data_IF_295436751699
#
_entry.id   IF_295436751699
#
_cell.length_a   1.000
_cell.length_b   1.000
_cell.length_c   1.000
_cell.angle_alpha   90.00
_cell.angle_beta   90.00
_cell.angle_gamma   90.00
#
_symmetry.space_group_name_H-M   'P 1'
#
loop_
_entity.id
_entity.type
_entity.pdbx_description
1 polymer ?
#
# COMPACT_ATOMS: atom_id res chain seq x y z
N UNK A 1 17.39 14.41 -37.08
CA UNK A 1 16.88 14.59 -36.19
C UNK A 1 18.25 14.60 -35.19
N UNK A 2 18.07 16.26 -34.40
CA UNK A 2 19.51 16.15 -33.72
C UNK A 2 19.45 15.60 -32.43
N UNK A 3 20.62 14.33 -32.41
CA UNK A 3 21.12 13.45 -31.57
C UNK A 3 20.63 14.13 -29.84
N UNK A 4 21.41 15.08 -29.41
CA UNK A 4 21.74 16.05 -28.42
C UNK A 4 20.27 16.49 -28.26
N UNK A 5 19.12 17.06 -29.35
CA UNK A 5 17.88 17.46 -28.34
C UNK A 5 17.27 16.10 -28.51
N UNK A 6 17.15 15.13 -28.82
CA UNK A 6 16.75 13.54 -28.68
C UNK A 6 16.89 13.14 -27.10
N UNK A 7 17.87 13.12 -26.76
CA UNK A 7 18.72 12.89 -25.69
C UNK A 7 18.16 13.28 -24.37
N UNK A 8 18.02 15.18 -24.87
CA UNK A 8 17.58 16.15 -23.47
C UNK A 8 16.48 15.83 -23.71
N UNK A 9 15.37 15.54 -24.31
CA UNK A 9 13.85 15.85 -24.71
C UNK A 9 13.10 14.11 -24.26
N UNK A 10 14.27 12.83 -24.07
CA UNK A 10 13.73 11.81 -23.37
C UNK A 10 14.12 11.57 -22.12
N UNK A 11 15.06 12.86 -21.53
CA UNK A 11 15.45 12.74 -20.01
C UNK A 11 14.34 13.28 -19.06
N UNK A 12 13.86 14.24 -19.68
CA UNK A 12 12.34 14.86 -18.66
C UNK A 12 11.13 14.13 -18.80
N UNK A 13 11.07 12.95 -19.21
CA UNK A 13 10.24 12.13 -19.81
C UNK A 13 9.08 11.62 -18.36
N UNK A 14 9.73 11.56 -17.31
CA UNK A 14 9.87 11.03 -16.22
C UNK A 14 8.57 12.38 -15.78
N UNK A 15 8.74 13.79 -15.84
CA UNK A 15 7.68 14.52 -15.79
C UNK A 15 6.55 14.93 -16.14
N UNK A 16 6.40 14.29 -17.46
CA UNK A 16 5.24 14.93 -18.19
C UNK A 16 4.03 13.83 -18.45
N UNK A 17 4.33 13.03 -17.31
CA UNK A 17 2.82 12.11 -16.85
C UNK A 17 2.65 12.53 -15.43
N UNK A 18 2.27 13.77 -14.58
CA UNK A 18 2.08 13.71 -13.44
C UNK A 18 0.73 13.46 -13.28
N UNK A 19 -0.16 13.42 -14.09
CA UNK A 19 -1.78 13.04 -13.58
C UNK A 19 -1.45 11.77 -14.01
N UNK A 20 -0.41 10.78 -14.87
CA UNK A 20 -0.91 9.05 -14.86
C UNK A 20 0.03 8.82 -13.82
N UNK A 21 0.53 9.47 -13.30
CA UNK A 21 1.30 9.13 -12.30
C UNK A 21 0.53 9.11 -10.99
N UNK A 22 -0.11 10.48 -10.26
CA UNK A 22 -0.70 10.23 -9.56
C UNK A 22 -2.04 9.55 -9.40
N UNK A 23 -2.63 9.32 -10.87
CA UNK A 23 -3.95 8.44 -11.26
C UNK A 23 -4.94 9.76 -11.30
N UNK A 24 -4.68 11.15 -11.74
CA UNK A 24 -5.31 12.12 -11.74
C UNK A 24 -5.86 12.67 -13.03
N UNK A 25 -7.78 12.46 -12.74
CA UNK A 25 -8.74 13.15 -14.14
C UNK A 25 -8.16 14.01 -14.80
N UNK A 26 -7.30 14.33 -16.09
CA UNK A 26 -7.15 15.76 -16.90
C UNK A 26 -7.55 15.68 -18.03
N UNK A 27 -7.94 16.68 -18.04
CA UNK A 27 -8.51 17.23 -19.35
C UNK A 27 -7.69 18.34 -20.47
N UNK A 28 -7.65 18.06 -21.68
CA UNK A 28 -6.98 18.94 -22.28
C UNK A 28 -8.37 19.73 -22.96
N UNK A 29 -7.67 21.18 -22.66
CA UNK A 29 -8.45 22.55 -22.59
C UNK A 29 -7.62 23.55 -23.85
N UNK A 30 -8.76 24.00 -24.83
CA UNK A 30 -8.26 24.51 -26.17
C UNK A 30 -8.27 26.05 -25.38
N UNK A 31 -8.59 26.50 -24.27
CA UNK A 31 -8.51 27.85 -24.11
C UNK A 31 -8.14 27.45 -22.54
N UNK A 32 -7.54 28.51 -22.02
CA UNK A 32 -7.58 28.45 -20.56
C UNK A 32 -8.29 28.88 -19.69
N UNK A 33 -9.16 27.88 -19.04
CA UNK A 33 -9.74 28.13 -17.92
C UNK A 33 -9.59 28.83 -16.87
N UNK A 34 -10.34 29.59 -16.31
CA UNK A 34 -10.63 30.82 -15.05
C UNK A 34 -10.21 29.38 -13.89
N UNK A 35 -8.80 29.48 -13.53
CA UNK A 35 -8.86 29.01 -12.13
C UNK A 35 -9.32 29.16 -10.49
N UNK A 36 -9.82 27.82 -10.45
CA UNK A 36 -10.09 28.45 -8.85
C UNK A 36 -8.73 28.25 -7.46
N UNK A 37 -8.79 29.22 -6.95
CA UNK A 37 -7.52 29.16 -6.24
C UNK A 37 -7.05 27.95 -5.27
N UNK A 38 -6.56 27.56 -5.16
CA UNK A 38 -6.21 26.14 -4.79
C UNK A 38 -5.87 26.62 -2.87
N UNK A 39 -6.72 26.01 -2.20
CA UNK A 39 -6.54 26.50 -0.69
C UNK A 39 -6.16 25.06 -0.74
N UNK A 40 -4.77 24.75 0.28
CA UNK A 40 -4.14 23.94 1.48
C UNK A 40 -4.64 23.60 2.34
N UNK A 41 -5.82 24.34 2.53
CA UNK A 41 -6.77 24.06 4.15
C UNK A 41 -7.56 23.16 3.81
N UNK A 42 -7.37 21.90 4.27
CA UNK A 42 -7.52 20.77 4.49
C UNK A 42 -8.32 20.65 5.92
N UNK A 43 -9.67 21.46 5.89
CA UNK A 43 -10.68 21.46 7.40
C UNK A 43 -10.87 19.35 7.79
N UNK A 44 -10.29 19.84 8.89
CA UNK A 44 -10.08 18.15 9.23
C UNK A 44 -11.36 18.29 10.15
N UNK A 45 -12.38 17.34 9.75
CA UNK A 45 -13.46 17.20 10.64
C UNK A 45 -12.93 16.85 11.88
N UNK A 46 -13.45 17.36 12.97
CA UNK A 46 -12.80 16.91 14.74
C UNK A 46 -13.40 15.50 14.80
N UNK A 47 -13.00 14.34 15.08
CA UNK A 47 -13.17 12.84 15.46
C UNK A 47 -14.28 12.84 16.55
N UNK A 48 -15.32 12.44 16.26
CA UNK A 48 -15.91 12.49 17.30
C UNK A 48 -16.08 11.01 17.69
N UNK A 49 -16.82 10.68 18.96
CA UNK A 49 -17.02 9.36 19.68
C UNK A 49 -17.70 8.77 18.49
N UNK A 50 -17.65 7.59 18.24
CA UNK A 50 -18.61 6.87 16.96
C UNK A 50 -18.31 5.06 17.90
N UNK A 51 -19.33 4.36 17.24
CA UNK A 51 -19.27 2.79 16.84
C UNK A 51 -17.64 2.63 16.57
N UNK A 52 -17.27 3.51 15.26
CA UNK A 52 -15.94 3.05 14.54
C UNK A 52 -16.13 3.99 13.72
N UNK A 53 -14.73 4.19 13.23
CA UNK A 53 -14.34 5.38 11.38
C UNK A 53 -13.71 4.29 10.48
N UNK A 54 -13.94 4.71 9.45
CA UNK A 54 -14.06 4.41 8.22
C UNK A 54 -12.71 5.04 7.54
N UNK A 55 -11.90 4.83 6.84
CA UNK A 55 -10.59 5.24 6.01
C UNK A 55 -10.60 4.54 4.72
N UNK A 56 -11.21 5.80 3.77
CA UNK A 56 -11.58 5.60 2.44
C UNK A 56 -10.07 5.60 1.48
N UNK A 57 -9.28 3.99 1.23
CA UNK A 57 -7.87 4.65 0.56
C UNK A 57 -7.82 5.24 -0.61
N UNK A 58 -7.81 6.50 -0.73
CA UNK A 58 -7.76 7.22 -2.05
C UNK A 58 -6.71 7.79 -2.49
N UNK A 59 -5.38 7.62 -1.63
CA UNK A 59 -3.67 8.23 -1.72
C UNK A 59 -2.89 7.55 -0.66
N UNK A 60 -1.94 8.13 -1.02
CA UNK A 60 -0.27 8.16 0.00
C UNK A 60 -0.66 8.55 1.33
N UNK A 61 -1.51 9.64 1.83
CA UNK A 61 -2.47 10.43 3.60
C UNK A 61 -2.82 9.02 4.04
N UNK A 62 -3.85 8.49 3.34
CA UNK A 62 -4.39 7.61 3.59
C UNK A 62 -3.84 5.85 4.31
N UNK A 63 -3.02 5.88 3.34
CA UNK A 63 -1.90 4.72 3.17
C UNK A 63 -0.97 4.69 4.56
N UNK A 64 -0.54 6.30 4.44
CA UNK A 64 0.06 6.87 6.10
C UNK A 64 0.04 6.34 7.18
N UNK A 65 -1.46 6.95 7.04
CA UNK A 65 -2.62 6.96 8.40
C UNK A 65 -2.58 5.41 8.64
N UNK A 66 -3.26 4.96 7.99
CA UNK A 66 -3.34 3.40 8.62
C UNK A 66 -1.87 3.12 8.85
N UNK A 67 -0.71 3.11 8.03
CA UNK A 67 0.50 2.83 8.74
C UNK A 67 0.79 3.10 10.32
N UNK A 68 1.03 4.47 10.69
CA UNK A 68 1.39 5.16 11.64
C UNK A 68 0.28 4.74 12.66
N UNK A 69 -0.86 4.67 12.16
CA UNK A 69 -2.24 3.86 13.05
C UNK A 69 -2.01 2.52 13.91
N UNK A 70 -1.20 1.78 12.89
CA UNK A 70 -0.79 0.48 13.06
C UNK A 70 0.44 0.09 14.14
N UNK A 71 1.18 1.13 13.74
CA UNK A 71 2.41 1.25 14.69
C UNK A 71 2.35 1.62 15.98
N UNK A 72 1.37 2.67 16.03
CA UNK A 72 0.98 3.02 17.74
C UNK A 72 -0.28 1.97 17.95
N UNK A 73 -0.55 0.89 17.73
CA UNK A 73 -1.26 -0.13 18.44
C UNK A 73 -2.65 -0.29 17.98
N UNK A 74 -3.20 0.64 16.91
CA UNK A 74 -4.45 0.81 16.52
C UNK A 74 -4.85 -0.73 16.00
N UNK A 75 -5.91 -0.88 16.03
CA UNK A 75 -6.41 -2.28 15.03
C UNK A 75 -7.27 -2.16 14.19
N UNK A 76 -7.11 -2.85 13.28
CA UNK A 76 -8.11 -2.52 11.85
C UNK A 76 -8.43 -3.77 11.66
N UNK A 77 -10.09 -3.27 11.17
CA UNK A 77 -10.66 -4.33 10.23
C UNK A 77 -10.57 -4.21 8.58
N UNK A 78 -11.33 -4.79 7.39
CA UNK A 78 -11.77 -4.75 6.62
C UNK A 78 -12.28 -5.54 6.31
N UNK A 79 -13.38 -5.01 4.91
CA UNK A 79 -14.62 -5.80 4.07
C UNK A 79 -14.57 -6.86 3.12
N UNK A 80 -14.63 -7.87 3.26
CA UNK A 80 -14.78 -8.30 1.72
C UNK A 80 -15.56 -7.77 0.82
N UNK A 81 -16.73 -7.19 1.30
CA UNK A 81 -17.98 -6.71 0.25
C UNK A 81 -18.25 -5.33 0.59
N UNK A 82 -18.98 -4.15 -0.31
CA UNK A 82 -19.29 -3.07 -0.11
C UNK A 82 -20.31 -3.12 0.85
N UNK A 83 -20.26 -1.91 1.79
CA UNK A 83 -21.24 -1.83 2.98
C UNK A 83 -21.93 -0.35 2.50
N UNK A 84 -22.77 -0.20 2.97
CA UNK A 84 -23.65 0.96 2.63
C UNK A 84 -24.95 1.26 3.99
N UNK A 85 -24.47 2.32 4.37
CA UNK A 85 -25.06 3.23 5.19
C UNK A 85 -26.30 3.99 4.74
N UNK A 86 -27.29 4.74 5.25
CA UNK A 86 -28.28 6.06 5.00
C UNK A 86 -27.61 7.03 3.60
N UNK A 87 -26.34 7.19 4.54
CA UNK A 87 -25.55 8.51 4.02
C UNK A 87 -24.47 8.55 2.89
N UNK A 88 -23.93 7.18 2.97
CA UNK A 88 -22.88 6.85 2.42
C UNK A 88 -22.32 5.18 2.18
N UNK A 89 -21.85 4.86 1.40
CA UNK A 89 -21.26 3.60 1.35
C UNK A 89 -19.63 3.26 1.14
N UNK A 90 -19.24 2.28 1.77
CA UNK A 90 -17.74 1.94 1.70
C UNK A 90 -17.45 0.94 1.16
N UNK A 91 -16.85 0.90 0.12
CA UNK A 91 -15.94 -0.18 -0.84
C UNK A 91 -15.36 -1.14 -0.13
N UNK A 92 -15.40 -2.44 -1.18
CA UNK A 92 -14.36 -3.20 -0.74
C UNK A 92 -13.13 -3.09 -0.40
N UNK A 93 -12.67 -3.82 0.57
CA UNK A 93 -11.19 -3.47 1.68
C UNK A 93 -10.63 -1.86 1.83
N UNK A 94 -12.55 -1.54 2.37
CA UNK A 94 -11.98 -0.09 3.06
C UNK A 94 -11.22 -0.38 4.48
N UNK A 95 -10.52 0.37 5.33
CA UNK A 95 -10.13 0.57 6.46
C UNK A 95 -10.84 0.60 7.05
N UNK A 96 -11.05 -0.11 8.19
CA UNK A 96 -12.30 0.00 9.59
C UNK A 96 -11.35 0.04 11.05
N UNK A 97 -11.50 1.43 11.56
CA UNK A 97 -10.95 1.16 13.05
C UNK A 97 -12.90 0.88 13.92
N UNK A 98 -12.82 0.20 14.48
CA UNK A 98 -13.67 -0.34 15.60
C UNK A 98 -13.39 -0.07 16.82
N UNK A 99 -14.56 1.33 17.33
CA UNK A 99 -14.16 1.16 19.03
C UNK A 99 -13.93 -0.01 20.26
N UNK A 100 -14.30 -0.97 20.08
CA UNK A 100 -14.85 -2.25 20.48
C UNK A 100 -13.31 -2.79 20.50
N UNK A 101 -12.62 -2.53 19.44
CA UNK A 101 -11.62 -3.48 18.89
C UNK A 101 -9.92 -2.85 19.90
N UNK A 102 -10.18 -1.76 20.12
CA UNK A 102 -8.98 -0.91 20.52
C UNK A 102 -8.87 -0.73 22.21
N UNK A 103 -8.03 -2.25 22.17
CA UNK A 103 -7.94 -2.68 23.38
C UNK A 103 -7.04 -2.01 24.64
N UNK A 104 -6.04 -1.28 23.90
CA UNK A 104 -4.62 -0.71 24.65
C UNK A 104 -4.90 0.94 25.24
N UNK A 105 -6.50 1.12 24.55
CA UNK A 105 -6.27 2.77 24.78
C UNK A 105 -8.02 2.58 24.91
N UNK A 106 -8.47 3.96 26.24
CA UNK A 106 -9.87 4.20 26.80
C UNK A 106 -10.10 4.69 25.29
N UNK A 107 -11.61 4.98 25.56
CA UNK A 107 -12.28 5.63 24.29
C UNK A 107 -12.50 7.38 24.30
N UNK A 108 -11.79 8.10 24.97
CA UNK A 108 -11.28 9.45 25.08
C UNK A 108 -9.94 9.75 24.71
N UNK A 109 -8.84 8.33 25.12
CA UNK A 109 -7.71 8.54 24.18
C UNK A 109 -7.83 8.01 23.07
N UNK A 110 -8.90 6.98 22.43
CA UNK A 110 -8.21 6.68 21.26
C UNK A 110 -9.13 7.83 20.27
N UNK A 111 -10.24 8.29 20.45
CA UNK A 111 -10.74 9.43 19.93
C UNK A 111 -9.66 10.69 20.15
N UNK A 112 -8.50 10.77 20.74
CA UNK A 112 -7.72 11.75 20.93
C UNK A 112 -6.58 11.33 20.08
N UNK A 113 -5.87 10.50 19.89
CA UNK A 113 -5.18 9.49 19.22
C UNK A 113 -5.25 9.89 17.89
N UNK A 114 -6.76 9.18 17.65
CA UNK A 114 -7.32 9.55 15.98
C UNK A 114 -6.99 11.04 15.42
N UNK A 115 -7.56 11.88 16.38
CA UNK A 115 -7.65 12.88 15.69
C UNK A 115 -5.95 13.45 15.51
N UNK A 116 -5.19 13.48 16.16
CA UNK A 116 -4.01 13.65 16.15
C UNK A 116 -3.45 13.27 15.05
N UNK A 117 -3.54 11.95 14.89
CA UNK A 117 -3.15 11.47 13.44
C UNK A 117 -3.85 11.99 12.41
N UNK A 118 -5.21 11.92 12.22
CA UNK A 118 -5.91 12.52 11.46
C UNK A 118 -5.46 14.00 10.77
N UNK A 119 -5.13 14.81 11.38
CA UNK A 119 -4.46 15.74 11.17
C UNK A 119 -3.26 15.99 10.60
N UNK A 120 -2.06 15.11 11.77
CA UNK A 120 -1.01 14.68 11.30
C UNK A 120 -0.67 14.32 9.42
N UNK A 121 -1.42 13.30 9.25
CA UNK A 121 -2.12 12.89 7.56
C UNK A 121 -2.50 13.08 6.54
N UNK A 122 -3.28 14.34 7.10
CA UNK A 122 -4.25 15.10 6.36
C UNK A 122 -5.51 13.84 5.89
N UNK A 123 -5.89 13.12 7.27
CA UNK A 123 -7.24 12.19 6.80
C UNK A 123 -8.80 12.72 7.36
N UNK A 124 -9.43 12.56 6.35
CA UNK A 124 -10.48 12.51 7.03
C UNK A 124 -11.11 10.93 7.30
N UNK A 125 -11.87 11.09 9.04
CA UNK A 125 -12.27 9.62 9.10
C UNK A 125 -13.82 9.70 9.28
N UNK A 126 -14.17 9.02 8.57
CA UNK A 126 -15.85 8.78 8.54
C UNK A 126 -16.33 7.84 9.86
N UNK A 127 -17.09 8.43 10.27
CA UNK A 127 -18.02 7.97 11.72
C UNK A 127 -18.95 7.20 11.04
N UNK A 128 -19.03 5.79 11.74
CA UNK A 128 -19.89 4.83 11.88
C UNK A 128 -20.90 5.22 12.69
N UNK A 129 -21.83 5.40 12.50
CA UNK A 129 -23.12 5.15 13.31
C UNK A 129 -23.32 4.10 13.89
N UNK A 130 -23.27 2.86 13.34
CA UNK A 130 -23.44 1.36 13.95
C UNK A 130 -22.86 0.21 13.83
N UNK A 131 -22.70 -0.71 13.79
CA UNK A 131 -22.60 -2.21 13.59
C UNK A 131 -23.06 -2.74 12.68
N UNK A 132 -24.60 -2.25 12.42
CA UNK A 132 -25.78 -2.72 11.14
C UNK A 132 -25.88 -1.76 10.15
N UNK A 133 -25.01 -2.09 9.41
CA UNK A 133 -25.39 -1.26 7.99
C UNK A 133 -26.60 -1.62 7.57
N UNK A 134 -27.70 -0.76 6.68
CA UNK A 134 -28.35 -1.10 5.56
C UNK A 134 -28.42 -2.32 4.68
N UNK A 135 -26.84 -2.37 3.96
CA UNK A 135 -26.89 -3.46 2.73
C UNK A 135 -25.08 -3.54 3.43
N UNK A 136 -24.38 -5.43 2.82
CA UNK A 136 -23.42 -5.72 2.90
C UNK A 136 -23.42 -6.47 4.62
N UNK A 137 -22.18 -6.57 5.24
CA UNK A 137 -22.05 -7.51 6.20
C UNK A 137 -22.15 -6.70 7.49
N UNK A 138 -23.01 -6.93 7.98
CA UNK A 138 -22.69 -6.67 9.43
C UNK A 138 -20.89 -6.53 9.82
N UNK A 139 -20.57 -5.27 11.28
CA UNK A 139 -19.40 -5.44 11.39
C UNK A 139 -18.99 -6.68 12.55
N UNK A 140 -19.14 -7.71 13.00
CA UNK A 140 -19.07 -8.46 13.55
C UNK A 140 -19.25 -9.50 12.62
N UNK A 141 -19.45 -9.89 11.28
CA UNK A 141 -19.05 -10.94 10.45
C UNK A 141 -17.99 -11.63 9.67
N UNK A 142 -18.05 -12.52 9.68
CA UNK A 142 -16.45 -13.12 8.89
C UNK A 142 -16.28 -12.24 7.60
N UNK A 143 -16.98 -11.61 6.99
CA UNK A 143 -16.72 -10.85 5.88
C UNK A 143 -16.05 -9.57 6.29
N UNK A 144 -16.22 -9.36 7.71
CA UNK A 144 -15.11 -8.19 8.22
C UNK A 144 -14.33 -8.97 9.07
N UNK A 145 -12.97 -8.73 8.69
CA UNK A 145 -11.93 -9.37 10.03
C UNK A 145 -11.05 -8.40 9.63
N UNK A 146 -10.10 -8.68 11.03
CA UNK A 146 -9.22 -7.77 11.60
C UNK A 146 -8.21 -7.72 10.65
N UNK A 147 -7.34 -7.10 10.91
CA UNK A 147 -5.63 -6.82 10.03
C UNK A 147 -4.21 -7.24 11.00
N UNK A 148 -3.93 -7.70 10.13
CA UNK A 148 -2.90 -7.86 11.20
C UNK A 148 -1.65 -6.77 10.73
N UNK A 149 -0.84 -6.24 11.59
CA UNK A 149 -0.14 -5.22 10.97
C UNK A 149 1.49 -6.18 10.68
N UNK A 150 1.30 -6.11 9.22
CA UNK A 150 2.48 -6.90 8.73
C UNK A 150 4.21 -7.18 9.26
N UNK A 151 5.25 -7.93 9.33
CA UNK A 151 6.42 -7.47 9.32
C UNK A 151 6.90 -7.79 8.00
N UNK A 152 7.43 -6.34 7.49
CA UNK A 152 7.73 -6.48 5.41
C UNK A 152 9.65 -6.21 6.09
N UNK A 153 9.87 -7.07 4.98
CA UNK A 153 11.15 -7.05 4.19
C UNK A 153 11.40 -6.56 3.30
N UNK A 154 12.29 -6.47 3.02
CA UNK A 154 13.00 -5.61 1.43
C UNK A 154 14.51 -6.67 1.09
N UNK A 155 14.52 -7.23 -0.29
CA UNK A 155 15.82 -7.72 -0.38
C UNK A 155 16.77 -6.56 -1.17
N UNK A 156 17.59 -6.51 -0.82
CA UNK A 156 19.01 -5.67 -0.69
C UNK A 156 20.32 -6.69 -1.23
N UNK A 157 21.65 -6.23 -1.35
CA UNK A 157 22.77 -6.56 -1.65
C UNK A 157 23.41 -6.97 -3.14
N UNK A 158 23.94 -7.95 -3.13
CA UNK A 158 24.64 -7.74 -4.67
C UNK A 158 23.54 -8.53 -5.67
N UNK A 159 23.00 -7.60 -7.11
CA UNK A 159 22.93 -8.26 -8.03
C UNK A 159 21.33 -7.47 -7.58
N UNK A 160 20.78 -7.03 -6.68
CA UNK A 160 19.57 -6.16 -6.37
C UNK A 160 19.81 -5.05 -6.81
N UNK A 161 18.89 -4.28 -7.42
CA UNK A 161 18.92 -2.74 -7.90
C UNK A 161 18.97 -1.83 -6.40
N UNK A 162 20.22 -1.23 -6.29
CA UNK A 162 20.26 -0.24 -4.84
C UNK A 162 19.27 0.73 -5.11
N UNK A 163 19.12 1.11 -5.89
CA UNK A 163 17.94 2.23 -6.16
C UNK A 163 16.41 1.65 -5.77
N UNK A 164 16.23 0.63 -6.55
CA UNK A 164 15.22 -0.02 -6.23
C UNK A 164 14.65 -0.72 -4.77
N UNK A 165 15.92 -0.74 -3.81
CA UNK A 165 15.83 -1.45 -2.55
C UNK A 165 15.35 0.11 -2.02
N UNK A 166 16.66 1.18 -2.18
CA UNK A 166 16.47 2.56 -1.58
C UNK A 166 15.27 3.12 -1.64
N UNK A 167 14.33 3.04 -2.57
CA UNK A 167 12.97 3.63 -2.87
C UNK A 167 12.15 2.78 -2.50
N UNK A 168 12.57 1.52 -1.87
CA UNK A 168 11.19 0.51 -1.40
C UNK A 168 11.51 0.89 0.07
N UNK A 169 12.88 1.12 0.50
CA UNK A 169 13.58 1.58 2.06
C UNK A 169 12.82 3.15 2.13
N UNK A 170 13.05 4.02 1.64
CA UNK A 170 12.21 5.23 1.94
C UNK A 170 10.94 5.08 1.80
N UNK A 171 10.17 4.49 0.84
CA UNK A 171 8.82 4.70 1.02
C UNK A 171 8.43 4.13 2.15
N UNK A 172 8.35 2.97 2.99
CA UNK A 172 8.01 2.48 4.03
C UNK A 172 8.64 3.40 5.22
N UNK A 173 9.78 3.77 5.33
CA UNK A 173 10.56 4.46 6.54
C UNK A 173 10.08 5.80 6.37
N UNK A 174 10.00 6.64 5.41
CA UNK A 174 10.31 8.17 5.37
C UNK A 174 8.74 8.60 5.10
N UNK A 175 7.99 7.81 3.76
CA UNK A 175 6.66 8.00 3.28
C UNK A 175 5.56 7.70 4.31
N UNK A 176 5.39 6.10 4.89
CA UNK A 176 4.57 5.82 5.65
C UNK A 176 4.96 6.02 7.07
N UNK A 177 5.73 5.89 7.64
CA UNK A 177 6.74 5.75 8.62
C UNK A 177 6.83 4.79 9.34
N UNK A 178 6.60 3.24 8.13
CA UNK A 178 6.48 2.18 8.73
C UNK A 178 7.71 1.32 8.66
N UNK A 179 7.90 0.17 9.46
CA UNK A 179 9.53 -0.49 10.03
C UNK A 179 9.54 -1.26 8.53
N UNK A 180 10.45 -1.64 8.44
CA UNK A 180 11.03 -2.43 6.72
C UNK A 180 12.32 -2.87 7.21
N UNK A 181 12.37 -3.87 7.19
CA UNK A 181 13.65 -4.86 7.07
C UNK A 181 14.33 -4.72 5.89
N UNK A 182 15.66 -4.69 5.88
CA UNK A 182 16.64 -4.96 4.81
C UNK A 182 17.58 -6.31 4.75
N UNK A 183 17.02 -7.22 4.18
CA UNK A 183 17.46 -8.44 4.01
C UNK A 183 18.68 -8.60 2.98
N UNK A 184 19.92 -8.87 3.32
CA UNK A 184 20.91 -9.18 2.22
C UNK A 184 20.75 -10.24 1.90
N UNK A 185 20.41 -10.51 0.57
CA UNK A 185 20.07 -11.86 -0.26
C UNK A 185 20.96 -12.62 -0.48
N UNK A 186 22.52 -12.12 -0.12
CA UNK A 186 23.64 -13.76 -0.06
C UNK A 186 23.65 -14.07 1.10
N UNK A 187 22.83 -13.28 2.03
CA UNK A 187 23.33 -14.47 3.73
C UNK A 187 21.84 -14.81 3.82
N UNK A 188 20.47 -14.47 3.37
CA UNK A 188 19.29 -14.87 3.92
C UNK A 188 18.79 -15.54 2.64
N UNK A 189 17.90 -16.52 2.40
CA UNK A 189 17.18 -17.62 1.70
C UNK A 189 15.95 -17.37 2.22
N UNK A 190 14.53 -17.97 1.40
CA UNK A 190 13.21 -17.75 1.61
C UNK A 190 13.04 -18.49 3.09
N UNK A 191 13.64 -19.62 3.33
CA UNK A 191 13.72 -20.53 4.91
C UNK A 191 14.03 -19.81 6.02
N UNK A 192 14.68 -18.60 6.10
CA UNK A 192 14.82 -17.46 6.72
C UNK A 192 13.82 -16.34 7.45
N UNK A 193 12.68 -17.03 6.59
CA UNK A 193 11.94 -15.72 6.20
C UNK A 193 10.76 -15.81 7.16
N UNK A 194 10.61 -16.39 8.08
CA UNK A 194 9.84 -16.96 9.09
C UNK A 194 9.51 -15.97 9.68
N UNK A 195 9.66 -15.01 10.35
CA UNK A 195 9.73 -13.90 10.82
C UNK A 195 8.77 -12.74 9.70
N UNK A 196 8.36 -12.92 8.64
CA UNK A 196 8.02 -11.65 7.86
C UNK A 196 6.99 -12.43 6.91
N UNK A 197 6.07 -11.71 7.03
CA UNK A 197 4.57 -11.45 6.31
C UNK A 197 4.93 -11.34 4.76
N UNK A 198 5.56 -10.18 5.10
CA UNK A 198 5.48 -9.38 3.33
C UNK A 198 7.41 -9.70 2.94
N UNK A 199 7.59 -10.00 1.74
CA UNK A 199 8.45 -9.89 1.21
C UNK A 199 8.86 -9.19 -0.09
N UNK A 200 9.54 -7.94 -0.51
CA UNK A 200 9.38 -7.10 -1.46
C UNK A 200 11.01 -7.71 -2.12
N UNK A 201 10.65 -8.18 -3.31
CA UNK A 201 12.14 -8.10 -4.54
C UNK A 201 12.03 -7.09 -5.45
N UNK A 202 12.96 -5.78 -4.96
CA UNK A 202 13.09 -5.00 -5.76
C UNK A 202 13.61 -5.15 -7.56
N UNK A 203 13.86 -4.58 -8.62
CA UNK A 203 13.93 -4.70 -9.51
C UNK A 203 15.87 -5.21 -9.47
N UNK A 204 16.17 -5.94 -10.30
CA UNK A 204 17.95 -6.88 -10.38
C UNK A 204 17.75 -7.44 -11.16
N UNK A 205 19.40 -8.58 -11.00
CA UNK A 205 19.83 -9.56 -12.26
C UNK A 205 19.50 -10.41 -11.10
N UNK A 206 19.34 -10.97 -9.97
CA UNK A 206 19.26 -11.62 -8.79
C UNK A 206 20.02 -12.91 -9.27
N UNK A 207 21.43 -13.01 -9.46
CA UNK A 207 21.75 -14.00 -9.56
C UNK A 207 21.99 -15.04 -8.77
N UNK A 208 21.59 -14.96 -7.53
CA UNK A 208 21.61 -15.72 -6.84
C UNK A 208 20.33 -16.60 -6.56
N UNK A 209 19.43 -16.35 -7.69
CA UNK A 209 17.97 -17.12 -7.89
C UNK A 209 18.08 -18.29 -8.36
N UNK A 210 17.88 -19.61 -8.30
CA UNK A 210 17.93 -20.72 -9.04
C UNK A 210 16.53 -21.35 -8.47
N UNK A 211 16.36 -22.22 -8.64
CA UNK A 211 15.37 -23.55 -9.01
C UNK A 211 14.85 -23.70 -7.41
N UNK A 212 16.17 -24.05 -6.69
CA UNK A 212 16.28 -24.70 -5.36
C UNK A 212 15.14 -23.30 -4.36
N UNK A 213 15.92 -22.12 -4.75
CA UNK A 213 15.70 -20.93 -4.34
C UNK A 213 13.80 -20.53 -4.53
N UNK A 214 13.80 -20.61 -5.79
CA UNK A 214 12.36 -20.81 -5.55
C UNK A 214 11.53 -21.74 -5.04
N UNK A 215 11.47 -22.69 -5.36
CA UNK A 215 10.72 -23.94 -4.25
C UNK A 215 10.63 -23.58 -3.11
N UNK A 216 11.76 -23.05 -2.39
CA UNK A 216 11.63 -22.58 -0.93
C UNK A 216 11.00 -21.25 -0.76
N UNK A 217 10.94 -20.43 -2.03
CA UNK A 217 9.99 -19.34 -1.88
C UNK A 217 8.72 -19.68 -2.17
N UNK A 218 8.32 -20.44 -2.91
CA UNK A 218 6.88 -21.40 -2.96
C UNK A 218 6.55 -21.92 -1.99
N UNK A 219 7.65 -22.56 -1.48
CA UNK A 219 6.71 -22.94 0.24
C UNK A 219 6.48 -21.90 1.16
N UNK A 220 7.54 -20.78 1.42
CA UNK A 220 6.93 -20.06 1.98
C UNK A 220 5.89 -18.80 1.91
N UNK A 221 5.24 -19.17 0.67
CA UNK A 221 4.35 -18.26 0.21
C UNK A 221 3.02 -19.24 0.52
N UNK A 222 3.09 -20.58 0.13
CA UNK A 222 2.30 -21.61 1.03
C UNK A 222 2.02 -21.36 1.73
N UNK A 223 2.86 -20.86 2.95
CA UNK A 223 2.41 -21.15 4.45
C UNK A 223 1.79 -19.84 4.41
N UNK A 224 1.82 -18.88 3.87
CA UNK A 224 0.99 -17.62 3.96
C UNK A 224 1.62 -16.17 4.21
N UNK A 225 3.20 -16.48 3.56
CA UNK A 225 3.69 -15.19 3.35
C UNK A 225 3.17 -14.55 1.64
N UNK A 226 3.73 -13.43 1.41
CA UNK A 226 3.17 -12.61 0.41
C UNK A 226 4.78 -11.92 -0.39
N UNK A 227 4.74 -11.94 -1.35
CA UNK A 227 5.83 -11.54 -2.37
C UNK A 227 5.52 -10.77 -3.17
N UNK A 228 6.05 -9.64 -3.35
CA UNK A 228 5.51 -8.16 -3.97
C UNK A 228 7.17 -8.18 -4.97
N UNK A 229 6.83 -8.46 -5.88
CA UNK A 229 8.20 -8.59 -6.96
C UNK A 229 7.76 -7.41 -7.92
N UNK A 230 8.87 -6.17 -8.20
CA UNK A 230 9.33 -5.16 -8.85
C UNK A 230 9.52 -5.04 -10.20
N UNK A 231 9.33 -4.60 -11.36
CA UNK A 231 10.04 -4.81 -12.73
C UNK A 231 10.59 -6.20 -13.22
N UNK A 232 11.71 -5.60 -12.89
CA UNK A 232 12.74 -7.12 -13.50
C UNK A 232 12.14 -8.76 -12.60
N UNK A 233 12.10 -8.22 -11.48
CA UNK A 233 11.69 -9.35 -10.28
C UNK A 233 10.27 -9.94 -10.91
N UNK A 234 9.55 -9.51 -11.52
CA UNK A 234 8.79 -10.57 -11.90
C UNK A 234 9.08 -11.24 -12.91
N UNK A 235 10.48 -11.15 -13.75
CA UNK A 235 10.75 -12.12 -14.54
C UNK A 235 11.19 -13.71 -14.01
N UNK A 236 11.50 -13.41 -12.53
CA UNK A 236 11.44 -14.77 -11.52
C UNK A 236 10.55 -15.89 -11.62
N UNK A 237 9.19 -15.08 -11.89
CA UNK A 237 8.57 -15.91 -11.96
C UNK A 237 7.54 -16.34 -12.83
N UNK A 238 7.89 -15.81 -14.19
CA UNK A 238 7.63 -15.71 -15.48
C UNK A 238 8.20 -17.30 -15.96
N UNK A 239 7.13 -18.51 -16.33
CA UNK A 239 7.02 -19.34 -17.32
C UNK A 239 7.68 -20.59 -16.26
N UNK A 240 7.70 -20.03 -14.83
CA UNK A 240 8.36 -21.29 -13.52
C UNK A 240 6.97 -21.96 -13.23
N UNK A 241 7.58 -23.47 -12.60
CA UNK A 241 6.20 -23.97 -12.27
C UNK A 241 5.57 -23.75 -10.88
N UNK A 242 4.05 -23.54 -10.94
CA UNK A 242 2.95 -22.61 -9.84
C UNK A 242 3.21 -21.59 -9.23
N UNK A 243 3.97 -20.68 -10.13
CA UNK A 243 3.30 -19.47 -10.35
C UNK A 243 2.09 -18.24 -11.64
N UNK A 244 1.74 -19.25 -12.23
CA UNK A 244 0.70 -19.18 -12.90
C UNK A 244 1.16 -17.59 -14.29
N UNK A 245 2.75 -17.42 -14.22
CA UNK A 245 2.94 -16.05 -14.81
C UNK A 245 3.61 -16.45 -16.55
N UNK A 246 3.30 -16.16 -17.47
CA UNK A 246 4.05 -16.75 -18.40
C UNK A 246 4.46 -14.87 -19.45
N UNK A 247 5.47 -15.69 -19.90
CA UNK A 247 6.23 -14.06 -20.19
C UNK A 247 4.69 -13.87 -22.33
N UNK A 248 4.75 -12.66 -21.87
CA UNK A 248 4.12 -12.26 -23.16
C UNK A 248 5.00 -12.56 -24.73
N UNK A 249 5.79 -13.28 -25.52
CA UNK A 249 6.56 -13.16 -26.30
C UNK A 249 5.25 -12.34 -27.42
N UNK A 250 5.93 -10.70 -27.64
CA UNK A 250 5.69 -10.36 -28.60
C UNK A 250 6.56 -10.41 -29.82
N UNK A 251 5.69 -11.41 -30.51
CA UNK A 251 6.01 -11.75 -32.07
C UNK A 251 5.44 -10.92 -32.72
N UNK A 252 5.80 -9.52 -32.97
CA UNK A 252 5.73 -8.04 -33.69
C UNK A 252 6.81 -9.09 -34.66
N UNK A 253 6.54 -9.65 -35.58
CA UNK A 253 7.58 -9.42 -37.12
C UNK A 253 6.62 -8.68 -37.83
#
# INVERSE_FOLDING_TARGET
PNPVLSDSLTYDITTWSVPYAYGLQTFGLQSPAAGIEWSNEYETTAVEPAYGWAIKRRGLSDSRFVAQAMKAGFRFRTNAEPIGYEDFSLDRGTSLILAADQTEFDRLETVSQLSQLSEACSVELIPLPSGHPQTGPDMGSDDVWLLEAPRVACLSGKSVSSLGAGESWWHFERELGYPISMLNNENSTPSDWTEYDVVIIPSGWHQSVNSAWLEELQAWVQNGGRVIAISRAVGLFADESGWGLQRYDNDLQ
#
